data_IF_464043635501
#
_entry.id   IF_464043635501
#
_cell.length_a   1.000
_cell.length_b   1.000
_cell.length_c   1.000
_cell.angle_alpha   90.00
_cell.angle_beta   90.00
_cell.angle_gamma   90.00
#
_symmetry.space_group_name_H-M   'P 1'
#
loop_
_entity.id
_entity.type
_entity.pdbx_description
1 polymer ?
#
# COMPACT_ATOMS: atom_id res chain seq x y z
N UNK A 1 -12.78 22.31 -1.61
CA UNK A 1 -11.41 21.95 -1.89
C UNK A 1 -11.22 20.99 -3.01
N UNK A 2 -10.04 21.09 -3.52
CA UNK A 2 -9.65 20.21 -5.05
C UNK A 2 -8.90 19.22 -4.23
N UNK A 3 -9.20 18.02 -5.19
CA UNK A 3 -8.60 16.49 -4.98
C UNK A 3 -7.32 16.65 -6.03
N UNK A 4 -6.08 16.50 -5.11
CA UNK A 4 -5.34 15.96 -5.73
C UNK A 4 -4.71 14.97 -5.84
N UNK A 5 -4.62 13.85 -6.92
CA UNK A 5 -3.95 12.57 -6.98
C UNK A 5 -2.92 12.51 -7.48
N UNK A 6 -2.20 11.53 -6.62
CA UNK A 6 -0.96 11.44 -7.12
C UNK A 6 -0.64 9.92 -7.21
N UNK A 7 0.59 9.41 -8.34
CA UNK A 7 0.97 7.70 -8.35
C UNK A 7 2.01 7.69 -7.53
N UNK A 8 2.28 6.29 -7.32
CA UNK A 8 3.43 5.76 -6.02
C UNK A 8 4.75 6.32 -6.75
N UNK A 9 5.00 7.51 -7.68
CA UNK A 9 6.60 7.86 -8.09
C UNK A 9 5.94 9.45 -7.69
N UNK A 10 4.81 9.55 -7.39
CA UNK A 10 4.39 11.00 -7.01
C UNK A 10 4.62 11.98 -7.80
N UNK A 11 3.71 11.63 -8.74
CA UNK A 11 3.50 12.67 -10.01
C UNK A 11 2.29 12.64 -10.10
N UNK A 12 1.81 14.22 -10.33
CA UNK A 12 -0.02 14.61 -9.74
C UNK A 12 -0.40 13.61 -11.18
N UNK A 13 -1.39 13.39 -10.91
CA UNK A 13 -2.60 12.88 -12.18
C UNK A 13 -3.43 13.95 -12.49
N UNK A 14 -3.32 14.47 -13.64
CA UNK A 14 -4.69 15.51 -13.49
C UNK A 14 -6.19 15.03 -13.81
N UNK A 15 -6.72 15.35 -13.43
CA UNK A 15 -8.12 15.26 -12.75
C UNK A 15 -8.92 16.13 -13.60
N UNK A 16 -10.31 15.84 -14.28
CA UNK A 16 -11.07 16.64 -14.66
C UNK A 16 -12.49 16.74 -13.89
N UNK A 17 -12.41 15.69 -12.91
CA UNK A 17 -13.52 16.54 -11.86
C UNK A 17 -14.57 15.43 -10.85
N UNK A 18 -14.69 15.50 -10.49
CA UNK A 18 -15.93 14.55 -9.37
C UNK A 18 -17.10 14.38 -9.37
N UNK A 19 -17.95 13.42 -9.29
CA UNK A 19 -18.69 13.72 -8.76
C UNK A 19 -18.78 12.35 -8.62
N UNK A 20 -20.77 12.58 -7.99
CA UNK A 20 -21.18 10.97 -7.19
C UNK A 20 -21.93 10.35 -8.18
N UNK A 21 -21.96 9.06 -8.06
CA UNK A 21 -22.53 8.16 -9.12
C UNK A 21 -23.19 7.59 -8.51
N UNK A 22 -24.61 6.19 -8.54
CA UNK A 22 -25.04 5.27 -8.17
C UNK A 22 -24.17 4.20 -8.88
N UNK A 23 -24.12 3.28 -8.13
CA UNK A 23 -23.76 1.87 -8.45
C UNK A 23 -23.95 0.45 -7.62
N UNK A 24 -24.31 -0.75 -8.46
CA UNK A 24 -24.59 -1.70 -8.19
C UNK A 24 -23.89 -2.71 -8.20
N UNK A 25 -23.31 -3.97 -6.88
CA UNK A 25 -23.21 -5.09 -7.25
C UNK A 25 -24.15 -5.77 -6.62
N UNK A 26 -24.57 -7.05 -7.57
CA UNK A 26 -25.94 -8.12 -6.52
C UNK A 26 -27.13 -7.07 -5.84
N UNK A 27 -26.84 -7.86 -4.79
CA UNK A 27 -28.21 -7.03 -4.04
C UNK A 27 -27.83 -5.60 -3.23
N UNK A 28 -26.38 -5.10 -3.20
CA UNK A 28 -26.05 -3.81 -2.48
C UNK A 28 -25.89 -3.01 -3.50
N UNK A 29 -26.58 -1.94 -3.34
CA UNK A 29 -26.39 -0.78 -4.33
C UNK A 29 -25.85 0.62 -3.10
N UNK A 30 -25.27 1.95 -3.72
CA UNK A 30 -24.55 2.97 -3.18
C UNK A 30 -24.47 3.99 -3.87
N UNK A 31 -24.93 5.10 -3.87
CA UNK A 31 -24.08 6.33 -4.37
C UNK A 31 -22.73 6.55 -3.81
N UNK A 32 -22.07 6.87 -4.57
CA UNK A 32 -19.79 6.71 -4.38
C UNK A 32 -19.37 7.96 -5.17
N UNK A 33 -18.33 8.41 -4.62
CA UNK A 33 -17.67 9.33 -5.27
C UNK A 33 -17.13 8.78 -6.72
N UNK A 34 -16.70 9.39 -7.84
CA UNK A 34 -16.31 8.92 -8.98
C UNK A 34 -15.48 10.27 -9.59
N UNK A 35 -13.94 9.95 -9.22
CA UNK A 35 -13.07 10.88 -9.85
C UNK A 35 -13.06 10.70 -11.41
N UNK A 36 -12.93 11.68 -12.40
CA UNK A 36 -12.61 11.36 -13.43
C UNK A 36 -11.19 12.31 -13.87
N UNK A 37 -10.13 11.17 -14.46
CA UNK A 37 -8.81 11.71 -14.46
C UNK A 37 -8.23 11.81 -16.18
N UNK A 38 -7.38 12.73 -16.53
CA UNK A 38 -7.19 13.11 -18.01
C UNK A 38 -6.63 11.96 -18.78
N UNK A 39 -7.10 11.42 -19.73
CA UNK A 39 -6.20 10.52 -20.92
C UNK A 39 -6.69 8.97 -20.60
N UNK A 40 -6.22 7.91 -21.38
CA UNK A 40 -6.65 6.54 -21.25
C UNK A 40 -5.93 5.47 -19.93
N UNK A 41 -6.47 5.13 -19.04
CA UNK A 41 -5.65 5.01 -17.97
C UNK A 41 -6.86 3.58 -17.41
N UNK A 42 -6.33 2.51 -16.87
CA UNK A 42 -7.20 1.66 -16.44
C UNK A 42 -8.14 2.34 -15.35
N UNK A 43 -9.64 2.28 -15.45
CA UNK A 43 -10.23 2.89 -13.79
C UNK A 43 -9.95 1.40 -12.65
N UNK A 44 -9.62 2.29 -11.65
CA UNK A 44 -9.54 2.35 -10.52
C UNK A 44 -10.20 2.11 -9.38
N UNK A 45 -11.20 1.24 -8.70
CA UNK A 45 -11.73 0.84 -7.63
C UNK A 45 -11.06 1.09 -6.22
N UNK A 46 -11.98 2.29 -5.41
CA UNK A 46 -10.99 2.95 -3.89
C UNK A 46 -11.83 2.01 -2.93
N UNK A 47 -10.81 2.07 -2.31
CA UNK A 47 -10.68 1.04 -1.25
C UNK A 47 -12.39 1.35 -0.34
N UNK A 48 -12.79 2.64 -0.09
CA UNK A 48 -14.24 3.21 0.28
C UNK A 48 -15.43 2.48 -0.75
N UNK A 49 -15.08 2.30 -1.16
CA UNK A 49 -16.32 1.09 -2.19
C UNK A 49 -16.24 -0.01 -2.02
N UNK A 50 -15.31 -0.95 -1.55
CA UNK A 50 -15.49 -1.93 -1.02
C UNK A 50 -16.31 -2.47 0.16
N UNK A 51 -16.21 -1.97 1.34
CA UNK A 51 -17.50 -1.81 2.16
C UNK A 51 -19.06 -2.10 1.39
N UNK A 52 -19.40 -0.78 0.92
CA UNK A 52 -20.46 -0.77 0.11
C UNK A 52 -20.69 -1.82 -0.85
N UNK A 53 -19.81 -2.01 -1.51
CA UNK A 53 -20.00 -2.96 -2.44
C UNK A 53 -19.85 -4.87 -1.81
N UNK A 54 -19.86 -4.90 -0.74
CA UNK A 54 -18.67 -6.00 0.11
C UNK A 54 -18.04 -6.83 -1.10
N UNK A 55 -17.00 -5.83 -1.34
CA UNK A 55 -15.58 -6.41 -1.96
C UNK A 55 -14.76 -7.12 -0.72
N UNK A 56 -14.09 -7.94 -1.17
CA UNK A 56 -12.98 -8.46 0.12
C UNK A 56 -11.91 -8.69 -0.58
N UNK A 57 -11.02 -8.61 -0.32
CA UNK A 57 -9.81 -9.19 -0.70
C UNK A 57 -9.15 -10.55 -0.47
N UNK A 58 -9.25 -11.54 -1.16
CA UNK A 58 -8.31 -12.95 -0.75
C UNK A 58 -6.87 -13.39 -0.89
N UNK A 59 -6.36 -14.22 -0.31
CA UNK A 59 -5.19 -14.35 -0.74
C UNK A 59 -4.04 -13.03 -0.35
N UNK A 60 -4.09 -12.17 0.43
CA UNK A 60 -3.38 -11.57 0.68
C UNK A 60 -2.49 -12.54 2.30
N UNK A 61 -0.92 -12.56 2.24
CA UNK A 61 -0.41 -13.10 3.17
C UNK A 61 -0.35 -12.10 4.36
N UNK A 62 -1.67 -12.30 5.16
CA UNK A 62 -1.90 -11.63 6.66
C UNK A 62 -0.96 -11.94 7.36
N UNK A 63 -0.80 -10.60 7.84
CA UNK A 63 0.67 -11.15 9.10
C UNK A 63 0.17 -11.49 10.08
N UNK A 64 0.30 -13.05 10.16
CA UNK A 64 -0.98 -13.48 11.23
C UNK A 64 0.03 -13.29 13.02
N UNK A 65 0.86 -12.75 13.07
CA UNK A 65 2.09 -12.99 14.14
C UNK A 65 2.21 -11.51 13.62
N UNK A 66 2.31 -10.28 14.27
CA UNK A 66 3.49 -9.43 14.43
C UNK A 66 4.50 -9.94 15.13
N UNK A 67 5.56 -10.58 14.64
CA UNK A 67 6.82 -10.54 15.09
C UNK A 67 7.44 -9.24 15.96
N UNK A 68 7.73 -9.55 17.03
CA UNK A 68 8.20 -8.09 17.81
C UNK A 68 9.78 -8.16 17.95
N UNK A 69 10.17 -8.11 16.85
CA UNK A 69 11.10 -7.79 15.99
C UNK A 69 12.63 -7.26 16.67
N UNK A 70 12.32 -5.34 17.47
CA UNK A 70 12.60 -5.20 17.94
C UNK A 70 12.74 -5.75 19.67
N UNK A 71 11.43 -6.47 20.28
CA UNK A 71 11.89 -7.16 21.42
C UNK A 71 12.59 -8.35 21.34
N UNK A 72 12.75 -8.88 20.02
CA UNK A 72 13.31 -10.14 19.70
C UNK A 72 15.02 -9.99 19.60
N UNK A 73 15.16 -8.95 18.63
CA UNK A 73 16.58 -8.28 18.78
C UNK A 73 16.69 -7.01 19.22
N UNK A 74 16.76 -6.72 20.40
CA UNK A 74 16.95 -5.52 21.28
C UNK A 74 18.05 -5.01 20.51
N UNK A 75 19.15 -5.55 20.21
CA UNK A 75 20.85 -5.37 20.16
C UNK A 75 20.87 -4.69 18.69
N UNK A 76 19.83 -5.12 17.42
CA UNK A 76 19.90 -4.93 16.54
C UNK A 76 18.99 -3.53 16.27
N UNK A 77 18.04 -3.24 16.80
CA UNK A 77 16.97 -2.19 16.84
C UNK A 77 16.95 -1.20 18.34
N UNK A 78 18.02 -1.24 18.97
CA UNK A 78 18.16 -0.43 19.67
C UNK A 78 18.57 1.34 19.18
N UNK A 79 17.99 2.03 20.00
CA UNK A 79 17.93 3.58 19.14
C UNK A 79 19.77 4.29 19.04
N UNK A 80 20.52 3.11 19.63
CA UNK A 80 21.79 4.08 19.94
C UNK A 80 22.34 3.19 18.45
N UNK A 81 22.22 4.39 17.25
CA UNK A 81 22.60 4.37 16.75
C UNK A 81 24.46 4.33 16.07
N UNK A 82 24.79 3.61 16.24
CA UNK A 82 26.20 3.51 16.15
C UNK A 82 26.85 2.51 16.52
N UNK A 83 27.73 1.74 15.11
CA UNK A 83 28.67 0.52 14.39
C UNK A 83 28.83 -0.25 15.74
N UNK A 84 28.64 -1.47 14.59
CA UNK A 84 29.40 -2.78 15.62
C UNK A 84 30.47 -2.55 15.75
N UNK A 85 30.98 -2.63 17.02
CA UNK A 85 32.34 -2.60 17.34
C UNK A 85 33.54 -3.61 17.85
N UNK A 86 32.87 -4.89 16.91
CA UNK A 86 33.22 -6.34 17.33
C UNK A 86 34.05 -6.58 16.12
N UNK A 87 34.80 -7.75 16.06
CA UNK A 87 35.52 -8.44 15.28
C UNK A 87 34.62 -7.79 13.78
N UNK A 88 35.31 -7.31 12.32
CA UNK A 88 34.32 -7.59 11.24
C UNK A 88 33.33 -8.79 10.98
N UNK A 89 32.21 -8.52 10.87
CA UNK A 89 31.05 -9.19 10.29
C UNK A 89 30.91 -9.53 8.68
N UNK A 90 31.60 -10.76 8.17
CA UNK A 90 31.98 -10.74 7.15
C UNK A 90 30.39 -11.12 6.54
N UNK A 91 29.44 -11.31 5.58
CA UNK A 91 28.53 -11.79 5.27
C UNK A 91 28.98 -12.45 3.72
N UNK A 92 28.92 -13.86 4.35
CA UNK A 92 28.98 -15.11 2.98
C UNK A 92 28.04 -15.46 2.14
N UNK A 93 27.49 -14.00 1.40
CA UNK A 93 26.47 -14.14 -0.22
C UNK A 93 26.92 -15.05 -1.09
N UNK A 94 26.20 -15.97 -1.47
CA UNK A 94 26.20 -17.11 -2.56
C UNK A 94 26.03 -16.14 -3.32
N UNK A 95 27.07 -16.22 -4.19
CA UNK A 95 27.62 -15.48 -5.90
C UNK A 95 26.53 -15.26 -6.95
N UNK A 96 25.60 -16.87 -6.91
CA UNK A 96 24.40 -16.96 -7.34
C UNK A 96 23.26 -16.25 -7.19
N UNK A 97 22.81 -15.58 -5.60
CA UNK A 97 21.55 -15.07 -5.52
C UNK A 97 21.31 -13.65 -6.25
N UNK A 98 20.45 -13.82 -7.16
CA UNK A 98 20.43 -12.71 -7.69
C UNK A 98 19.32 -11.66 -7.14
N UNK A 99 19.54 -10.34 -7.34
CA UNK A 99 19.02 -9.16 -6.76
C UNK A 99 17.45 -9.16 -6.71
#
# INVERSE_FOLDING_TARGET
>A
SSIILRDYQNTVIPTLGECLVEVERGQRSATLPLIVTVGNRASLLGRNWFEKLGLTIAGVSQIVSVINYPQEYPDVFNTDLGSYRGPPVSFSLDKNVKP
#
